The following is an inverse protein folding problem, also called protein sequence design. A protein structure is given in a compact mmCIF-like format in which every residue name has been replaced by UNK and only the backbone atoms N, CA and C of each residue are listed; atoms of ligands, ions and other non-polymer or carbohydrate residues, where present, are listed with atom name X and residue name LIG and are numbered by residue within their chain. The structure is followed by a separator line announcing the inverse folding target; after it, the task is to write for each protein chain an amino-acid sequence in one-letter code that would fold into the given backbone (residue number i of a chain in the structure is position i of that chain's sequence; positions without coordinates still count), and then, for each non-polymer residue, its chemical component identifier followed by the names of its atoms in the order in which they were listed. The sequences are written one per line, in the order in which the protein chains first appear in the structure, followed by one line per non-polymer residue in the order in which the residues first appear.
data_IF_724171597906
#
_entry.id   IF_724171597906
#
_cell.length_a   1.000
_cell.length_b   1.000
_cell.length_c   1.000
_cell.angle_alpha   90.00
_cell.angle_beta   90.00
_cell.angle_gamma   90.00
#
_symmetry.space_group_name_H-M   'P 1'
#
loop_
_entity.id
_entity.type
_entity.pdbx_description
1 polymer ?
#
# COMPACT_ATOMS: atom_id res chain seq x y z
N UNK A 1 4.28 15.75 33.71
CA UNK A 1 2.84 15.63 33.93
C UNK A 1 3.18 13.98 33.99
N UNK A 2 2.52 13.50 34.91
CA UNK A 2 2.17 12.13 35.95
C UNK A 2 1.20 11.37 34.67
N UNK A 3 0.95 10.51 33.61
CA UNK A 3 -0.23 10.61 33.27
C UNK A 3 -1.05 8.98 33.76
N UNK A 4 -1.84 9.03 34.36
CA UNK A 4 -2.73 8.37 35.13
C UNK A 4 -2.09 6.90 34.84
N UNK A 5 -2.33 6.24 35.86
CA UNK A 5 -1.79 4.42 35.60
C UNK A 5 -4.03 3.88 35.85
N UNK A 6 -4.69 3.38 34.98
CA UNK A 6 -5.09 2.61 35.59
C UNK A 6 -4.90 0.61 35.98
N UNK A 7 -5.41 0.08 36.38
CA UNK A 7 -5.76 -1.19 36.53
C UNK A 7 -6.96 -1.79 35.73
N UNK A 8 -6.67 -3.29 35.51
CA UNK A 8 -8.05 -3.92 34.55
C UNK A 8 -8.86 -3.78 36.05
N UNK A 9 -8.50 -3.71 37.15
CA UNK A 9 -10.39 -3.52 37.81
C UNK A 9 -11.16 -1.88 37.32
N UNK A 10 -10.18 -1.08 37.51
CA UNK A 10 -10.58 0.15 37.23
C UNK A 10 -11.38 0.59 35.49
N UNK A 11 -10.92 -0.20 35.07
CA UNK A 11 -11.50 -0.13 33.60
C UNK A 11 -12.93 -1.14 32.69
N UNK A 12 -12.92 -2.06 34.00
CA UNK A 12 -14.08 -3.06 33.80
C UNK A 12 -15.48 -1.86 34.45
N UNK A 13 -15.77 -1.05 35.43
CA UNK A 13 -16.52 -0.53 35.84
C UNK A 13 -16.84 0.68 34.76
N UNK A 14 -15.94 0.96 33.70
CA UNK A 14 -16.10 2.26 32.91
C UNK A 14 -17.42 1.40 31.13
N UNK A 15 -17.99 2.50 30.94
CA UNK A 15 -18.63 2.24 29.78
C UNK A 15 -17.57 2.21 28.83
N UNK A 16 -17.84 1.31 27.72
CA UNK A 16 -17.20 2.20 26.27
C UNK A 16 -16.67 3.50 25.85
N UNK A 17 -17.38 4.38 25.96
CA UNK A 17 -17.41 5.71 25.81
C UNK A 17 -16.40 6.45 26.92
N UNK A 18 -16.57 5.86 28.06
CA UNK A 18 -15.94 6.35 29.09
C UNK A 18 -14.35 6.12 29.33
N UNK A 19 -13.88 4.51 28.37
CA UNK A 19 -13.02 3.70 28.37
C UNK A 19 -12.03 4.91 27.49
N UNK A 20 -12.93 5.09 26.07
CA UNK A 20 -12.14 5.85 25.13
C UNK A 20 -12.08 7.28 25.72
N UNK A 21 -12.48 7.73 26.06
CA UNK A 21 -12.09 9.25 26.87
C UNK A 21 -10.86 9.48 27.74
N UNK A 22 -10.52 7.99 28.54
CA UNK A 22 -9.01 7.98 29.26
C UNK A 22 -7.93 7.08 28.57
N UNK A 23 -8.10 6.52 27.53
CA UNK A 23 -7.27 5.85 26.56
C UNK A 23 -6.74 7.36 25.98
N UNK A 24 -7.51 8.55 25.64
CA UNK A 24 -6.54 9.85 25.09
C UNK A 24 -5.55 10.20 25.88
N UNK A 25 -5.81 10.15 27.00
CA UNK A 25 -4.80 10.52 28.25
C UNK A 25 -3.70 9.33 28.82
N UNK A 26 -4.35 8.51 28.95
CA UNK A 26 -3.72 7.04 29.68
C UNK A 26 -2.18 6.66 28.55
N UNK A 27 -1.34 6.20 29.50
CA UNK A 27 -0.29 5.69 28.68
C UNK A 27 0.15 4.48 29.38
N UNK A 28 -0.47 3.96 30.45
CA UNK A 28 0.19 2.69 31.25
C UNK A 28 -1.14 2.58 32.02
N UNK A 29 -1.46 0.82 31.77
CA UNK A 29 -2.36 -0.04 32.08
C UNK A 29 -1.41 -1.07 33.10
N UNK A 30 -1.97 -1.19 34.07
CA UNK A 30 -1.08 -2.20 35.04
C UNK A 30 -2.31 -3.55 35.25
N UNK A 31 -1.68 -4.70 35.53
CA UNK A 31 -2.83 -6.02 36.14
C UNK A 31 -3.87 -6.36 34.72
N UNK A 32 -3.81 -6.13 33.82
CA UNK A 32 -4.60 -6.63 32.85
C UNK A 32 -4.85 -7.85 32.60
N UNK A 33 -5.86 -8.40 32.77
CA UNK A 33 -6.46 -9.81 32.26
C UNK A 33 -6.54 -9.75 30.36
N UNK A 34 -6.28 -10.91 30.01
CA UNK A 34 -6.44 -11.18 28.51
C UNK A 34 -7.62 -10.29 27.41
N UNK A 35 -9.04 -10.48 28.60
CA UNK A 35 -10.21 -9.71 28.40
C UNK A 35 -10.27 -8.29 28.63
N UNK A 36 -9.43 -7.59 29.38
CA UNK A 36 -9.58 -6.21 29.26
C UNK A 36 -8.28 -5.80 28.48
N UNK A 37 -7.23 -6.35 27.88
CA UNK A 37 -6.77 -6.07 27.15
C UNK A 37 -7.07 -6.18 25.52
N UNK A 38 -7.82 -7.21 25.09
CA UNK A 38 -9.12 -7.30 23.91
C UNK A 38 -10.00 -5.90 23.77
N UNK A 39 -10.59 -5.68 25.11
CA UNK A 39 -11.61 -5.21 25.01
C UNK A 39 -10.64 -3.64 25.02
N UNK A 40 -10.06 -3.31 25.09
CA UNK A 40 -9.32 -1.80 25.19
C UNK A 40 -8.48 -2.03 23.41
N UNK A 41 -7.96 -2.57 23.20
CA UNK A 41 -8.53 -2.98 21.36
C UNK A 41 -9.34 -2.38 20.93
N UNK A 42 -10.55 -3.37 21.18
CA UNK A 42 -11.97 -3.27 20.51
C UNK A 42 -12.36 -1.78 20.16
N UNK A 43 -12.31 -1.15 21.76
CA UNK A 43 -12.79 0.51 21.52
C UNK A 43 -12.03 1.22 21.14
N UNK A 44 -10.46 0.88 20.92
CA UNK A 44 -9.99 1.54 19.91
C UNK A 44 -10.37 1.42 18.62
N UNK A 45 -10.03 0.23 17.72
CA UNK A 45 -10.74 0.14 16.64
C UNK A 45 -12.33 0.53 16.49
N UNK A 46 -13.53 0.55 17.14
CA UNK A 46 -14.51 0.69 17.00
C UNK A 46 -14.36 2.50 16.51
N UNK A 47 -13.49 3.27 17.22
CA UNK A 47 -13.09 4.55 16.94
C UNK A 47 -12.37 4.85 15.92
N UNK A 48 -12.02 4.14 15.10
CA UNK A 48 -11.09 4.35 13.82
C UNK A 48 -9.44 4.45 14.22
N UNK A 49 -9.23 3.80 15.06
CA UNK A 49 -7.76 3.60 15.12
C UNK A 49 -6.98 2.32 15.11
N UNK A 50 -5.84 2.52 14.70
CA UNK A 50 -5.35 1.04 14.36
C UNK A 50 -4.78 0.81 15.12
N UNK A 51 -4.58 -0.71 15.89
CA UNK A 51 -4.01 -1.07 16.78
C UNK A 51 -3.08 -2.27 16.35
N UNK A 52 -1.89 -1.90 16.84
CA UNK A 52 -0.92 -3.04 17.04
C UNK A 52 -0.65 -3.67 18.22
N UNK A 53 -1.41 -5.11 18.27
CA UNK A 53 -0.79 -5.70 19.78
C UNK A 53 0.23 -6.55 20.12
N UNK A 54 0.94 -6.16 21.11
CA UNK A 54 2.47 -7.41 21.59
C UNK A 54 1.98 -8.26 22.51
N UNK A 55 2.47 -9.77 22.04
CA UNK A 55 2.31 -10.91 22.85
C UNK A 55 3.46 -11.27 23.14
N UNK A 56 3.91 -12.50 24.24
CA UNK A 56 4.78 -13.41 24.14
C UNK A 56 4.20 -14.95 24.76
N UNK A 57 2.83 -14.97 25.55
CA UNK A 57 2.57 -15.86 25.84
C UNK A 57 1.09 -16.76 25.34
N UNK A 58 0.77 -17.52 25.65
CA UNK A 58 -0.50 -18.54 24.90
C UNK A 58 -1.45 -17.70 25.46
N UNK A 59 -1.63 -16.75 26.64
CA UNK A 59 -2.61 -15.72 27.35
C UNK A 59 -2.97 -14.97 26.32
N UNK A 60 -2.13 -14.19 25.28
CA UNK A 60 -1.98 -13.21 24.28
C UNK A 60 -2.57 -13.63 23.01
N UNK A 61 -2.92 -14.93 22.65
CA UNK A 61 -2.96 -15.24 21.62
C UNK A 61 -4.43 -14.80 20.69
N UNK A 62 -5.66 -14.42 21.61
CA UNK A 62 -6.39 -13.93 21.23
C UNK A 62 -6.84 -12.55 21.31
N UNK A 63 -5.44 -11.54 21.80
CA UNK A 63 -5.32 -10.32 21.61
C UNK A 63 -4.80 -10.09 19.97
N UNK A 64 -3.74 -11.00 20.18
CA UNK A 64 -2.88 -10.81 18.92
C UNK A 64 -4.23 -10.59 17.54
N UNK A 65 -4.74 -11.90 18.00
CA UNK A 65 -5.58 -12.26 16.61
C UNK A 65 -6.70 -11.11 16.39
N UNK A 66 -6.74 -10.24 17.72
CA UNK A 66 -7.95 -9.29 17.44
C UNK A 66 -7.72 -8.08 17.23
N UNK A 67 -6.26 -7.47 16.86
CA UNK A 67 -5.63 -6.32 17.08
C UNK A 67 -5.58 -6.16 15.25
N UNK A 68 -5.70 -5.20 15.18
CA UNK A 68 -4.88 -4.92 13.10
C UNK A 68 -4.04 -6.11 13.18
N UNK A 69 -3.04 -5.61 13.94
CA UNK A 69 -1.62 -6.17 13.63
C UNK A 69 -1.37 -6.82 15.39
N UNK A 70 -1.23 -8.34 15.18
CA UNK A 70 -0.54 -8.56 16.23
C UNK A 70 1.14 -9.16 16.14
N UNK A 71 1.70 -8.65 16.84
CA UNK A 71 3.34 -8.88 16.82
C UNK A 71 3.30 -10.04 17.86
N UNK A 72 4.52 -11.08 17.89
CA UNK A 72 4.65 -12.35 18.49
C UNK A 72 6.44 -11.69 18.90
N UNK A 73 6.90 -11.30 20.14
CA UNK A 73 8.68 -11.69 20.11
C UNK A 73 8.90 -12.67 19.67
N UNK A 74 10.23 -12.93 19.40
CA UNK A 74 10.75 -14.27 18.81
C UNK A 74 11.14 -15.05 20.17
N UNK A 75 11.32 -14.70 21.28
CA UNK A 75 11.24 -15.13 22.59
C UNK A 75 9.84 -16.06 22.75
N UNK A 76 8.82 -15.70 22.39
CA UNK A 76 7.44 -16.17 22.87
C UNK A 76 7.34 -17.75 22.51
N UNK A 77 5.86 -17.98 23.10
CA UNK A 77 5.84 -19.56 22.66
C UNK A 77 5.31 -19.56 20.87
N UNK A 78 5.13 -20.72 20.70
CA UNK A 78 4.44 -21.07 19.42
C UNK A 78 3.27 -21.05 18.92
N UNK A 79 2.33 -20.48 19.85
CA UNK A 79 1.24 -20.46 19.81
C UNK A 79 0.85 -18.89 19.79
N UNK A 80 1.62 -17.98 20.30
CA UNK A 80 1.71 -16.31 19.94
C UNK A 80 2.29 -16.55 18.80
N UNK A 81 3.12 -17.08 18.48
CA UNK A 81 3.89 -16.86 16.86
C UNK A 81 2.92 -17.01 15.93
N UNK A 82 2.05 -18.04 15.99
CA UNK A 82 0.90 -18.71 15.14
C UNK A 82 -0.22 -17.84 14.92
N UNK A 83 -0.34 -17.21 16.19
CA UNK A 83 -1.60 -15.86 16.16
C UNK A 83 -0.83 -14.73 16.07
N UNK A 84 0.03 -14.51 15.68
CA UNK A 84 0.58 -13.07 15.30
C UNK A 84 0.50 -12.47 13.64
N UNK A 85 0.76 -11.57 13.09
CA UNK A 85 1.15 -11.06 11.71
C UNK A 85 2.48 -11.14 11.36
N UNK A 86 2.72 -10.51 12.45
CA UNK A 86 4.39 -10.32 12.47
C UNK A 86 5.05 -11.21 13.82
N UNK A 87 6.33 -11.73 13.37
CA UNK A 87 7.41 -12.75 14.48
C UNK A 87 8.27 -11.09 14.71
N UNK A 88 8.96 -10.48 15.70
CA UNK A 88 10.23 -10.01 15.83
C UNK A 88 11.76 -10.66 16.13
N UNK A 89 12.12 -11.31 15.52
CA UNK A 89 13.27 -12.07 15.57
C UNK A 89 14.26 -11.18 17.09
N UNK A 90 14.30 -10.34 16.77
CA UNK A 90 15.30 -9.72 18.19
C UNK A 90 14.26 -9.15 18.54
N UNK A 91 14.08 -9.55 19.90
CA UNK A 91 13.55 -8.85 21.49
C UNK A 91 14.01 -6.22 21.73
N UNK A 92 12.67 -5.90 21.31
CA UNK A 92 12.96 -4.47 21.26
C UNK A 92 11.83 -3.91 21.27
N UNK A 93 11.69 -2.80 21.53
CA UNK A 93 10.66 -1.81 20.98
C UNK A 93 11.74 -0.83 19.62
N UNK A 94 12.77 -0.52 19.63
CA UNK A 94 13.17 -0.43 18.37
C UNK A 94 13.32 -0.79 17.33
N UNK A 95 13.17 -2.39 17.22
CA UNK A 95 12.68 -3.32 16.43
C UNK A 95 11.22 -3.62 16.02
N UNK A 96 10.12 -2.73 16.91
CA UNK A 96 8.81 -1.99 16.28
C UNK A 96 8.84 -0.80 15.73
N UNK A 97 9.93 0.13 16.32
CA UNK A 97 9.88 1.26 15.64
C UNK A 97 10.37 0.82 13.76
N UNK A 98 11.39 0.43 14.07
CA UNK A 98 11.99 -0.19 12.80
C UNK A 98 11.00 -0.56 11.36
N UNK A 99 10.33 -1.58 12.22
CA UNK A 99 8.83 -2.46 11.51
C UNK A 99 7.81 -1.32 11.10
N UNK A 100 7.38 -0.44 11.59
CA UNK A 100 6.27 0.71 11.67
C UNK A 100 7.16 1.50 10.24
N UNK A 101 8.69 1.80 10.25
CA UNK A 101 9.09 2.46 9.54
C UNK A 101 9.51 2.31 7.65
N UNK A 102 9.49 0.78 8.37
CA UNK A 102 9.93 -0.08 6.92
C UNK A 102 8.49 -0.15 6.47
N UNK A 103 7.29 -0.66 7.19
CA UNK A 103 5.83 -0.60 6.45
C UNK A 103 5.38 0.52 5.80
N UNK A 104 5.73 2.10 6.63
CA UNK A 104 5.48 2.93 5.98
C UNK A 104 5.88 3.50 4.61
N UNK A 105 7.66 3.12 4.22
CA UNK A 105 8.01 3.14 3.05
C UNK A 105 8.04 1.92 2.14
N UNK A 106 7.58 1.08 2.31
CA UNK A 106 6.76 -0.09 1.66
C UNK A 106 5.13 0.53 0.97
N UNK A 107 4.60 0.72 1.80
CA UNK A 107 3.24 1.70 1.57
C UNK A 107 3.54 2.46 0.06
N UNK A 108 4.81 3.59 0.65
CA UNK A 108 4.38 4.18 -0.37
C UNK A 108 5.23 4.30 -1.63
N UNK A 109 5.80 2.81 -1.55
CA UNK A 109 6.17 2.25 -3.07
C UNK A 109 5.29 1.45 -3.50
N UNK A 110 4.57 1.16 -2.94
CA UNK A 110 3.06 0.78 -3.52
C UNK A 110 2.39 1.13 -3.82
N UNK A 111 2.18 2.83 -3.38
CA UNK A 111 1.69 4.07 -3.93
C UNK A 111 1.97 4.17 -5.54
N UNK A 112 3.37 4.46 -5.70
CA UNK A 112 4.31 4.45 -6.68
C UNK A 112 4.00 3.52 -8.06
N UNK A 113 4.32 2.27 -7.54
CA UNK A 113 3.30 1.30 -8.05
C UNK A 113 2.30 1.26 -9.02
N UNK A 114 1.18 1.68 -8.00
CA UNK A 114 -0.20 1.81 -8.55
C UNK A 114 -0.34 2.50 -9.01
N UNK A 115 -0.05 4.18 -9.06
CA UNK A 115 0.23 5.11 -9.79
C UNK A 115 0.76 4.61 -11.17
N UNK A 116 1.66 3.96 -11.01
CA UNK A 116 2.62 3.98 -12.64
C UNK A 116 1.99 2.66 -13.51
N UNK A 117 1.37 1.95 -13.10
CA UNK A 117 0.61 0.84 -12.95
C UNK A 117 -0.96 1.40 -14.20
N UNK A 118 -1.42 2.50 -13.34
CA UNK A 118 -2.90 2.50 -13.47
C UNK A 118 -2.47 3.98 -14.80
N UNK A 119 -1.27 4.81 -14.96
CA UNK A 119 -0.64 5.84 -15.89
C UNK A 119 -0.41 5.16 -17.47
N UNK A 120 0.25 3.62 -16.96
CA UNK A 120 0.58 3.36 -18.44
C UNK A 120 -0.51 2.13 -19.06
N UNK A 121 -1.57 1.64 -17.76
CA UNK A 121 -2.86 1.07 -18.95
C UNK A 121 -4.20 2.09 -19.20
N UNK A 122 -4.04 3.80 -18.09
CA UNK A 122 -4.98 4.58 -19.30
C UNK A 122 -4.34 4.93 -20.80
N UNK A 123 -2.78 4.81 -21.05
CA UNK A 123 -2.24 4.95 -21.99
C UNK A 123 -2.48 3.82 -23.19
N UNK A 124 -2.12 2.52 -22.63
CA UNK A 124 -2.53 1.49 -23.65
C UNK A 124 -4.06 1.66 -23.94
N UNK A 125 -5.26 1.76 -23.07
CA UNK A 125 -6.46 1.54 -23.66
C UNK A 125 -6.49 2.63 -24.66
N UNK A 126 -5.94 3.64 -24.62
CA UNK A 126 -6.51 4.73 -25.39
C UNK A 126 -5.86 4.69 -26.67
N UNK A 127 -4.30 4.08 -26.41
CA UNK A 127 -3.79 3.69 -27.82
C UNK A 127 -4.93 3.09 -28.33
N UNK A 128 -5.16 1.76 -27.85
CA UNK A 128 -5.43 0.70 -28.51
C UNK A 128 -7.36 0.28 -29.18
N UNK A 129 -7.64 0.90 -27.66
CA UNK A 129 -9.27 1.26 -28.06
C UNK A 129 -9.59 2.36 -28.90
N UNK A 130 -8.80 3.88 -28.99
CA UNK A 130 -8.35 4.69 -30.10
C UNK A 130 -8.57 4.36 -31.43
N UNK A 131 -7.64 3.00 -31.17
CA UNK A 131 -7.09 2.47 -33.15
C UNK A 131 -8.36 1.68 -33.42
N UNK A 132 -9.02 0.97 -32.33
CA UNK A 132 -10.12 0.48 -32.57
C UNK A 132 -11.56 1.18 -33.29
N UNK A 133 -11.46 2.12 -32.45
CA UNK A 133 -12.59 3.84 -32.39
C UNK A 133 -12.51 3.81 -34.28
N UNK A 134 -11.35 4.36 -34.48
CA UNK A 134 -11.31 4.86 -35.61
C UNK A 134 -11.06 3.66 -36.93
N UNK A 135 -11.47 2.35 -36.62
CA UNK A 135 -11.26 1.47 -37.32
C UNK A 135 -9.82 1.19 -38.41
N UNK A 136 -9.00 1.32 -37.39
CA UNK A 136 -7.47 1.22 -37.71
C UNK A 136 -7.06 -0.33 -37.48
N UNK A 137 -6.20 -0.35 -37.80
CA UNK A 137 -5.70 -1.92 -36.95
C UNK A 137 -4.68 -1.83 -36.35
N UNK A 138 -4.92 -2.84 -35.22
CA UNK A 138 -4.45 -2.76 -34.29
C UNK A 138 -2.63 -2.53 -34.30
N UNK A 139 -2.17 -1.68 -33.32
CA UNK A 139 -1.06 -0.53 -33.57
C UNK A 139 0.24 -1.85 -32.73
N UNK A 140 -0.23 -2.72 -31.74
CA UNK A 140 0.37 -3.88 -31.70
C UNK A 140 0.02 -4.89 -31.70
N UNK A 141 0.68 -5.96 -31.43
CA UNK A 141 0.41 -7.34 -31.43
C UNK A 141 -0.04 -7.99 -29.85
N UNK A 142 -0.95 -8.68 -29.48
CA UNK A 142 -1.06 -9.58 -28.20
C UNK A 142 0.06 -9.89 -27.43
N UNK A 143 1.68 -10.29 -28.63
CA UNK A 143 2.38 -11.03 -27.94
C UNK A 143 3.09 -9.66 -27.34
N UNK A 144 3.21 -8.86 -28.28
CA UNK A 144 3.79 -7.71 -27.84
C UNK A 144 3.52 -6.54 -26.26
N UNK A 145 2.20 -7.23 -26.01
CA UNK A 145 1.61 -6.32 -25.26
C UNK A 145 2.21 -6.57 -24.15
N UNK A 146 1.74 -8.42 -24.27
CA UNK A 146 2.25 -8.77 -22.94
C UNK A 146 3.90 -9.08 -22.63
N UNK A 147 4.54 -8.43 -23.54
CA UNK A 147 5.92 -8.75 -23.49
C UNK A 147 6.19 -7.19 -22.92
N UNK A 148 5.36 -6.08 -23.21
CA UNK A 148 5.45 -5.00 -22.26
C UNK A 148 5.69 -5.03 -20.98
N UNK A 149 3.80 -5.59 -20.77
CA UNK A 149 3.76 -5.58 -19.68
C UNK A 149 4.29 -6.53 -18.12
N UNK A 150 4.95 -7.80 -18.97
CA UNK A 150 5.72 -8.29 -18.07
C UNK A 150 6.85 -7.94 -17.77
N UNK A 151 7.73 -7.98 -18.91
CA UNK A 151 9.27 -7.38 -19.45
C UNK A 151 9.79 -6.24 -18.66
N UNK A 152 8.82 -5.08 -19.71
CA UNK A 152 9.41 -4.20 -19.15
C UNK A 152 8.88 -2.70 -18.17
N UNK A 153 7.43 -3.55 -17.81
CA UNK A 153 6.59 -2.51 -16.82
C UNK A 153 7.00 -3.32 -15.63
N UNK A 154 6.81 -5.23 -15.47
CA UNK A 154 7.14 -5.58 -14.42
C UNK A 154 8.49 -4.99 -13.83
N UNK A 155 9.54 -5.23 -14.63
CA UNK A 155 11.09 -4.99 -14.04
C UNK A 155 11.09 -3.45 -12.97
N UNK A 156 10.03 -2.50 -14.28
CA UNK A 156 9.59 -1.64 -12.78
C UNK A 156 9.18 -1.32 -11.88
N UNK A 157 8.24 -2.20 -11.81
CA UNK A 157 7.62 -2.91 -10.34
C UNK A 157 8.81 -3.03 -9.23
N UNK A 158 9.75 -4.09 -9.82
CA UNK A 158 10.88 -4.68 -8.91
C UNK A 158 11.55 -3.18 -8.33
N UNK A 159 12.05 -2.72 -8.85
CA UNK A 159 12.78 -0.99 -9.09
C UNK A 159 11.85 -0.08 -7.72
N UNK A 160 10.54 -0.02 -8.27
CA UNK A 160 9.65 0.81 -7.19
C UNK A 160 9.74 0.12 -6.07
N UNK A 161 9.43 -1.11 -5.85
CA UNK A 161 9.58 -1.96 -4.74
C UNK A 161 10.54 -1.75 -3.61
N UNK A 162 11.70 -1.71 -4.82
CA UNK A 162 13.43 -1.71 -3.76
C UNK A 162 13.49 -0.47 -3.51
N UNK A 163 13.26 0.78 -3.83
CA UNK A 163 13.34 1.94 -4.06
C UNK A 163 13.58 2.71 -2.14
N UNK A 164 14.57 3.37 -1.92
CA UNK A 164 14.74 3.84 -0.72
C UNK A 164 14.09 4.99 -0.40
N UNK A 165 13.50 4.73 1.06
CA UNK A 165 12.96 5.92 1.80
C UNK A 165 12.81 7.36 1.43
N UNK A 166 12.09 8.03 1.26
CA UNK A 166 12.03 9.37 0.94
C UNK A 166 11.74 10.54 1.93
N UNK A 167 12.59 10.99 2.74
CA UNK A 167 12.63 11.80 4.07
C UNK A 167 12.42 11.66 4.93
N UNK A 168 11.80 11.86 6.20
CA UNK A 168 11.48 11.41 7.18
C UNK A 168 9.97 10.79 7.14
N UNK A 169 10.00 9.48 6.85
CA UNK A 169 8.56 8.92 7.14
C UNK A 169 7.68 8.41 8.33
N UNK A 170 8.46 8.75 9.56
CA UNK A 170 8.32 8.85 10.79
C UNK A 170 7.59 10.01 11.33
N UNK A 171 7.83 11.40 10.57
CA UNK A 171 7.55 12.22 11.05
C UNK A 171 5.68 12.72 10.40
N UNK A 172 4.98 11.55 9.66
CA UNK A 172 4.19 11.99 9.31
C UNK A 172 3.34 11.31 10.37
N UNK A 173 1.83 12.24 10.10
CA UNK A 173 0.79 11.35 10.98
C UNK A 173 0.56 10.28 10.76
N UNK A 174 0.11 9.36 11.54
CA UNK A 174 -0.34 7.70 11.36
C UNK A 174 -1.61 7.64 10.96
N UNK A 175 -2.48 8.58 11.06
CA UNK A 175 -3.71 9.04 10.28
C UNK A 175 -4.00 9.04 8.52
N UNK A 176 -2.49 9.73 8.24
CA UNK A 176 -2.76 10.35 7.14
C UNK A 176 -2.27 9.00 5.77
N UNK A 177 -2.36 7.63 6.61
CA UNK A 177 -1.97 6.81 5.74
C UNK A 177 -2.78 5.62 5.22
N UNK A 178 -4.47 6.08 4.65
CA UNK A 178 -5.56 4.85 4.76
C UNK A 178 -5.15 4.52 3.09
N UNK A 179 -5.83 3.45 3.43
CA UNK A 179 -6.12 2.81 1.77
C UNK A 179 -6.42 3.72 0.77
N UNK A 180 -7.28 4.66 1.32
CA UNK A 180 -8.26 5.40 0.58
C UNK A 180 -7.16 6.52 0.22
N UNK A 181 -6.00 6.56 0.94
CA UNK A 181 -4.90 7.85 0.18
C UNK A 181 -4.39 7.53 -1.35
N UNK A 182 -4.00 6.43 -1.17
CA UNK A 182 -3.49 6.00 -2.20
C UNK A 182 -4.14 5.95 -3.64
N UNK A 183 -5.20 6.47 -3.93
CA UNK A 183 -6.24 6.82 -4.69
C UNK A 183 -7.11 7.95 -4.49
N UNK A 184 -6.58 9.30 -4.33
CA UNK A 184 -7.31 10.47 -4.05
C UNK A 184 -8.52 10.76 -5.53
N UNK A 185 -9.53 11.27 -5.45
CA UNK A 185 -10.13 11.45 -6.95
C UNK A 185 -9.44 12.52 -7.94
N UNK A 186 -8.92 13.31 -7.45
CA UNK A 186 -7.82 14.33 -7.63
C UNK A 186 -6.46 13.50 -8.59
N UNK A 187 -5.63 12.65 -7.91
CA UNK A 187 -4.72 12.02 -8.03
C UNK A 187 -5.20 10.39 -9.63
N UNK A 188 -6.03 10.41 -9.70
CA UNK A 188 -6.73 9.38 -10.15
C UNK A 188 -7.31 10.54 -11.22
N UNK A 189 -7.75 11.13 -11.30
CA UNK A 189 -8.17 12.70 -12.18
C UNK A 189 -6.68 13.06 -13.18
N UNK A 190 -6.10 12.62 -12.56
CA UNK A 190 -4.34 13.50 -13.16
C UNK A 190 -3.93 12.00 -13.81
N UNK A 191 -4.26 11.04 -13.10
CA UNK A 191 -3.60 9.62 -14.19
C UNK A 191 -4.38 9.45 -15.35
N UNK A 192 -5.64 9.72 -15.23
CA UNK A 192 -6.55 9.29 -16.27
C UNK A 192 -6.52 10.45 -17.42
N UNK A 193 -5.49 11.94 -17.13
CA UNK A 193 -5.78 12.66 -18.00
C UNK A 193 -4.19 12.81 -18.94
N UNK A 194 -3.11 11.80 -17.72
CA UNK A 194 -1.36 11.60 -18.44
C UNK A 194 -1.71 10.49 -19.03
N UNK A 195 -2.75 9.48 -19.14
CA UNK A 195 -2.82 8.13 -19.18
C UNK A 195 -3.12 8.78 -20.75
N UNK A 196 -4.70 9.44 -20.83
CA UNK A 196 -4.79 10.02 -22.15
C UNK A 196 -4.36 10.46 -22.61
N UNK A 197 -3.54 11.90 -22.60
CA UNK A 197 -2.27 12.52 -23.30
C UNK A 197 -1.24 11.27 -23.82
N UNK A 198 -1.09 10.62 -22.98
CA UNK A 198 0.19 9.79 -23.80
C UNK A 198 -0.18 8.51 -24.93
N UNK A 199 -1.44 8.13 -25.01
CA UNK A 199 -2.32 7.24 -25.22
C UNK A 199 -2.71 8.20 -26.62
N UNK A 200 -2.91 9.38 -26.90
CA UNK A 200 -3.33 10.07 -27.62
C UNK A 200 -2.15 10.91 -28.53
N UNK A 201 -1.15 10.75 -27.68
CA UNK A 201 0.20 11.05 -28.28
C UNK A 201 0.65 10.08 -29.13
N UNK A 202 0.69 9.10 -28.68
CA UNK A 202 1.02 7.28 -29.43
C UNK A 202 0.19 7.22 -30.48
N UNK A 203 -1.38 7.70 -30.56
CA UNK A 203 -1.95 7.50 -31.43
C UNK A 203 -1.94 7.95 -32.71
N UNK A 204 -1.61 9.73 -32.50
CA UNK A 204 -1.27 10.30 -33.27
C UNK A 204 0.38 10.01 -34.16
N UNK A 205 1.17 9.47 -33.69
CA UNK A 205 2.18 8.94 -34.06
C UNK A 205 1.88 7.64 -35.09
N UNK A 206 0.67 6.52 -34.11
CA UNK A 206 0.55 5.53 -35.05
C UNK A 206 -0.23 5.66 -36.21
N UNK A 207 -1.07 7.42 -36.52
CA UNK A 207 -1.40 7.24 -37.78
C UNK A 207 -0.95 8.13 -38.75
N UNK A 208 0.31 8.72 -38.38
CA UNK A 208 1.36 9.24 -39.33
C UNK A 208 2.31 8.26 -39.55
N UNK A 209 3.08 7.22 -39.02
CA UNK A 209 3.35 5.86 -39.13
C UNK A 209 2.99 5.17 -40.45
N UNK A 210 1.31 4.83 -40.13
CA UNK A 210 0.78 4.06 -40.87
C UNK A 210 0.89 4.63 -42.37
N UNK A 211 0.53 6.13 -42.78
CA UNK A 211 0.69 6.26 -44.17
C UNK A 211 1.91 5.91 -44.89
N UNK A 212 3.41 6.14 -43.71
CA UNK A 212 4.22 6.01 -44.74
C UNK A 212 4.83 4.83 -44.72
N UNK A 213 4.34 3.99 -43.56
CA UNK A 213 5.64 2.59 -43.71
C UNK A 213 4.58 1.52 -43.55
N UNK A 214 4.44 0.15 -44.00
CA UNK A 214 4.21 -1.14 -43.96
C UNK A 214 3.67 -1.20 -42.55
N UNK A 215 2.65 -2.33 -42.61
CA UNK A 215 1.83 -1.71 -40.86
C UNK A 215 3.18 -3.08 -39.88
N UNK A 216 3.77 -3.55 -40.46
CA UNK A 216 5.11 -4.79 -39.64
C UNK A 216 5.51 -4.23 -39.39
N UNK A 217 6.29 -3.15 -39.73
CA UNK A 217 7.69 -2.25 -39.60
C UNK A 217 6.87 -0.82 -38.53
N UNK A 218 5.63 -0.84 -38.60
CA UNK A 218 4.61 0.12 -37.91
C UNK A 218 4.67 -0.34 -36.15
N UNK A 219 4.50 -1.60 -36.42
CA UNK A 219 3.84 -2.50 -35.20
C UNK A 219 5.28 -2.42 -34.44
N UNK A 220 6.22 -2.60 -35.22
CA UNK A 220 7.90 -2.71 -34.44
C UNK A 220 8.21 -1.39 -34.16
N UNK A 221 8.19 -0.33 -34.47
CA UNK A 221 8.33 1.09 -34.11
C UNK A 221 7.44 1.99 -32.88
N UNK A 222 5.82 1.20 -33.20
CA UNK A 222 5.01 1.45 -31.54
C UNK A 222 5.67 0.71 -30.63
N UNK A 223 5.79 -0.45 -30.77
CA UNK A 223 6.25 -1.78 -29.85
C UNK A 223 7.63 -0.82 -29.27
N UNK A 224 8.72 -0.36 -29.74
CA UNK A 224 9.39 0.38 -29.33
C UNK A 224 9.09 1.78 -28.44
N UNK A 225 8.48 2.53 -29.54
CA UNK A 225 7.87 3.99 -28.90
C UNK A 225 7.13 3.49 -27.32
N UNK A 226 6.13 2.44 -27.38
CA UNK A 226 5.36 2.02 -26.17
C UNK A 226 6.25 1.63 -24.59
N UNK A 227 7.12 0.74 -25.05
CA UNK A 227 7.88 0.56 -23.88
C UNK A 227 9.16 1.63 -23.69
N UNK A 228 9.23 2.61 -24.48
CA UNK A 228 10.28 3.80 -24.51
C UNK A 228 9.57 4.42 -23.37
N UNK A 229 8.19 4.68 -23.79
CA UNK A 229 7.19 6.10 -22.87
C UNK A 229 7.42 5.49 -21.93
N UNK A 230 6.97 3.95 -21.98
CA UNK A 230 6.32 3.15 -20.33
C UNK A 230 7.68 4.06 -19.25
N UNK A 231 9.29 3.38 -19.74
CA UNK A 231 10.09 3.70 -19.55
C UNK A 231 10.41 5.41 -19.11
N UNK A 232 10.28 6.12 -19.28
CA UNK A 232 10.10 7.52 -19.23
C UNK A 232 9.22 7.65 -18.72
N UNK A 233 8.02 7.00 -18.50
CA UNK A 233 6.62 8.21 -17.71
C UNK A 233 7.34 6.92 -16.01
N UNK A 234 8.32 6.47 -15.56
CA UNK A 234 8.75 6.02 -14.72
C UNK A 234 9.34 6.86 -13.79
#
# INVERSE_FOLDING_TARGET
ASHPVYTGSDIRGLTDSELFSHLKTARVFARMLPEDKLRVARVLQSHGEIVAMTGDGINDAPTLRGADIGIAVGSGTEVAKESADLVLIENGMGVIVSAIEEGRRMFDNLRKIVVYLLSTSFGDITLIGGSMLLGLQLPLLPAQIIWTNIVTEGLMYFAYAFEPKEGDVMARDPRSHTFRDILTPRLYGFLMFVGLMLGASLLGVYQYLKQVYPIEDVRTMMFLLSSLSSLVAA
#
